data_IF_145254403421
#
_entry.id   IF_145254403421
#
_cell.length_a   1.000
_cell.length_b   1.000
_cell.length_c   1.000
_cell.angle_alpha   90.00
_cell.angle_beta   90.00
_cell.angle_gamma   90.00
#
_symmetry.space_group_name_H-M   'P 1'
#
loop_
_entity.id
_entity.type
_entity.pdbx_description
1 polymer ?
#
# COMPACT_ATOMS: atom_id res chain seq x y z
N UNK A 1 -22.09 -71.48 29.29
CA UNK A 1 -22.36 -72.26 30.67
C UNK A 1 -23.58 -70.84 31.22
N UNK A 2 -24.89 -71.72 31.70
CA UNK A 2 -25.75 -71.12 31.76
C UNK A 2 -25.88 -70.71 33.10
N UNK A 3 -26.55 -69.22 33.07
CA UNK A 3 -27.48 -69.33 34.39
C UNK A 3 -28.49 -67.71 33.84
N UNK A 4 -29.96 -68.58 34.45
CA UNK A 4 -31.16 -67.95 34.26
C UNK A 4 -31.47 -67.32 35.70
N UNK A 5 -32.44 -66.74 35.55
CA UNK A 5 -33.45 -66.35 36.45
C UNK A 5 -33.77 -64.46 36.58
N UNK A 6 -35.36 -64.04 36.97
CA UNK A 6 -36.60 -64.55 36.59
C UNK A 6 -37.50 -64.01 36.80
N UNK A 7 -38.44 -64.17 36.65
CA UNK A 7 -39.50 -62.93 36.80
C UNK A 7 -40.54 -62.63 38.09
N UNK A 8 -40.51 -61.32 38.53
CA UNK A 8 -41.62 -61.36 39.65
C UNK A 8 -42.36 -60.15 39.24
N UNK A 9 -43.76 -60.72 38.97
CA UNK A 9 -44.94 -59.72 38.69
C UNK A 9 -45.70 -59.68 40.41
N UNK A 10 -45.90 -58.51 40.09
CA UNK A 10 -46.67 -57.84 41.58
C UNK A 10 -47.96 -56.83 40.93
N UNK A 11 -48.78 -57.77 40.91
CA UNK A 11 -50.01 -56.62 40.70
C UNK A 11 -50.72 -56.08 42.32
N UNK A 12 -51.13 -54.98 41.53
CA UNK A 12 -51.65 -54.25 42.83
C UNK A 12 -52.97 -53.45 42.23
N UNK A 13 -54.22 -53.90 43.03
CA UNK A 13 -55.47 -53.39 42.27
C UNK A 13 -55.56 -51.59 42.60
N UNK A 14 -55.87 -50.92 41.34
CA UNK A 14 -56.47 -49.64 41.40
C UNK A 14 -57.39 -49.31 41.88
N UNK A 15 -58.40 -48.35 43.11
CA UNK A 15 -59.29 -47.82 43.33
C UNK A 15 -59.54 -46.87 42.88
N UNK A 16 -59.93 -46.51 41.94
CA UNK A 16 -60.95 -45.40 40.93
C UNK A 16 -61.53 -44.83 42.23
N UNK A 17 -61.02 -43.57 42.44
CA UNK A 17 -61.64 -42.25 43.08
C UNK A 17 -62.65 -41.27 41.66
N UNK A 18 -63.66 -40.70 41.62
CA UNK A 18 -64.13 -40.31 40.51
C UNK A 18 -63.80 -38.64 41.79
N UNK A 19 -63.25 -37.95 41.16
CA UNK A 19 -63.39 -36.68 41.62
C UNK A 19 -63.41 -35.39 40.83
N UNK A 20 -64.64 -34.26 41.04
CA UNK A 20 -65.10 -33.61 39.55
C UNK A 20 -63.97 -32.88 38.97
N UNK A 21 -63.96 -33.16 37.68
CA UNK A 21 -63.31 -32.06 36.92
C UNK A 21 -63.00 -30.87 37.41
N UNK A 22 -62.68 -30.27 37.60
CA UNK A 22 -62.88 -28.58 37.53
C UNK A 22 -61.70 -28.00 36.55
N UNK A 23 -62.49 -27.84 35.25
CA UNK A 23 -62.01 -27.30 34.05
C UNK A 23 -61.18 -25.71 34.52
N UNK A 24 -60.19 -25.45 34.89
CA UNK A 24 -59.81 -24.25 35.07
C UNK A 24 -59.05 -24.31 33.58
N UNK A 25 -59.84 -23.31 33.29
CA UNK A 25 -58.51 -22.71 32.12
C UNK A 25 -57.46 -21.44 31.82
N UNK A 26 -56.42 -22.25 31.98
CA UNK A 26 -55.09 -21.44 31.91
C UNK A 26 -55.42 -20.16 31.23
N UNK A 27 -55.27 -18.96 32.06
CA UNK A 27 -54.95 -18.18 31.06
C UNK A 27 -53.84 -17.86 29.90
N UNK A 28 -53.82 -18.39 28.75
CA UNK A 28 -52.52 -17.91 27.94
C UNK A 28 -51.55 -17.00 28.18
N UNK A 29 -50.52 -17.05 28.91
CA UNK A 29 -49.64 -16.18 29.06
C UNK A 29 -49.12 -15.39 27.55
N UNK A 30 -49.68 -14.32 26.92
CA UNK A 30 -49.45 -13.57 26.81
C UNK A 30 -47.93 -13.13 26.68
N UNK A 31 -47.27 -13.86 26.11
CA UNK A 31 -45.65 -13.27 26.52
C UNK A 31 -45.29 -11.59 25.81
N UNK A 32 -45.79 -10.72 26.15
CA UNK A 32 -45.24 -9.71 26.03
C UNK A 32 -44.14 -9.66 25.07
N UNK A 33 -43.85 -8.90 23.88
CA UNK A 33 -43.01 -8.78 23.01
C UNK A 33 -41.73 -8.48 24.10
N UNK A 34 -40.88 -9.10 24.12
CA UNK A 34 -39.43 -8.78 24.39
C UNK A 34 -39.15 -7.31 23.61
N UNK A 35 -39.19 -6.03 24.22
CA UNK A 35 -38.52 -5.02 24.09
C UNK A 35 -37.05 -5.65 23.68
N UNK A 36 -37.09 -5.83 22.54
CA UNK A 36 -35.66 -6.31 21.63
C UNK A 36 -34.74 -4.68 21.98
N UNK A 37 -33.54 -4.86 22.88
CA UNK A 37 -32.81 -4.21 23.02
C UNK A 37 -32.02 -3.72 22.07
N UNK A 38 -32.23 -2.35 21.71
CA UNK A 38 -32.13 -1.74 20.63
C UNK A 38 -30.67 -2.38 19.49
N UNK A 39 -30.71 -3.07 18.52
CA UNK A 39 -29.55 -3.83 17.98
C UNK A 39 -28.87 -2.61 17.90
N UNK A 40 -27.33 -3.06 17.99
CA UNK A 40 -26.39 -1.51 17.50
C UNK A 40 -26.46 -1.42 16.45
N UNK A 41 -26.26 -0.49 16.01
CA UNK A 41 -26.48 0.13 14.56
C UNK A 41 -25.47 1.23 14.49
N UNK A 42 -24.73 0.95 13.50
CA UNK A 42 -23.46 2.05 13.01
C UNK A 42 -25.04 3.23 12.02
N UNK A 43 -25.78 3.52 11.66
CA UNK A 43 -26.06 4.82 11.31
C UNK A 43 -25.93 5.78 11.89
N UNK A 44 -26.08 6.04 13.13
CA UNK A 44 -25.63 7.08 13.76
C UNK A 44 -24.19 7.51 13.52
N UNK A 45 -23.27 6.81 13.40
CA UNK A 45 -21.65 7.50 13.19
C UNK A 45 -21.75 7.23 11.94
N UNK A 46 -22.05 6.59 10.85
CA UNK A 46 -21.97 6.76 9.47
C UNK A 46 -22.72 7.66 8.65
N UNK A 47 -24.22 8.38 9.37
CA UNK A 47 -24.77 9.62 9.21
C UNK A 47 -23.81 10.82 9.65
N UNK A 48 -22.92 11.04 10.37
CA UNK A 48 -22.25 11.86 11.18
C UNK A 48 -20.80 12.02 9.97
N UNK A 49 -20.24 10.82 9.60
CA UNK A 49 -18.86 11.07 9.10
C UNK A 49 -19.23 10.86 6.94
N UNK A 50 -20.33 10.69 6.68
CA UNK A 50 -20.75 10.52 5.14
C UNK A 50 -20.85 11.76 4.86
N UNK A 51 -20.77 12.94 4.98
CA UNK A 51 -20.91 14.47 4.45
C UNK A 51 -19.20 14.89 4.18
N UNK A 52 -18.37 13.71 5.02
CA UNK A 52 -16.69 14.47 5.03
C UNK A 52 -16.01 13.33 3.64
N UNK A 53 -17.22 12.52 3.33
CA UNK A 53 -16.93 11.38 1.55
C UNK A 53 -17.38 12.17 0.18
N UNK A 54 -16.29 12.23 -0.66
CA UNK A 54 -17.08 12.67 -1.50
C UNK A 54 -16.68 11.80 -2.41
N UNK A 55 -17.77 11.87 -3.95
CA UNK A 55 -17.18 11.30 -5.36
C UNK A 55 -16.13 11.74 -5.87
N UNK A 56 -15.75 11.62 -6.12
CA UNK A 56 -14.60 11.72 -7.78
C UNK A 56 -14.76 11.68 -9.06
N UNK A 57 -14.87 12.38 -10.22
CA UNK A 57 -15.12 11.70 -11.43
C UNK A 57 -13.70 12.71 -11.92
N UNK A 58 -13.34 12.30 -12.69
CA UNK A 58 -11.79 12.27 -13.55
C UNK A 58 -12.31 12.28 -14.98
N UNK A 59 -11.43 13.46 -16.10
CA UNK A 59 -11.60 12.73 -17.51
C UNK A 59 -10.00 13.72 -17.57
N UNK A 60 -9.65 12.95 -18.80
CA UNK A 60 -8.30 12.80 -19.20
C UNK A 60 -8.31 12.24 -20.46
N UNK A 61 -7.01 12.17 -21.03
CA UNK A 61 -6.45 11.45 -22.40
C UNK A 61 -5.01 11.11 -21.94
N UNK A 62 -5.12 9.70 -22.80
CA UNK A 62 -4.14 9.15 -22.26
C UNK A 62 -3.38 8.82 -23.49
N UNK A 63 -1.96 9.56 -24.11
CA UNK A 63 -1.45 8.94 -25.38
C UNK A 63 -0.70 7.27 -25.07
N UNK A 64 -1.41 6.50 -26.04
CA UNK A 64 -0.56 5.11 -25.72
C UNK A 64 0.30 5.09 -26.36
N UNK A 65 1.75 5.22 -25.52
CA UNK A 65 3.03 5.11 -25.97
C UNK A 65 3.38 3.97 -25.98
N UNK A 66 4.47 2.94 -26.56
CA UNK A 66 4.69 1.53 -26.62
C UNK A 66 5.31 1.13 -25.84
N UNK A 67 4.42 0.68 -24.69
CA UNK A 67 5.74 0.07 -23.63
C UNK A 67 4.81 0.17 -22.63
N UNK A 68 4.23 1.66 -22.14
CA UNK A 68 2.87 1.67 -20.63
C UNK A 68 1.98 0.97 -20.64
N UNK A 69 2.47 -0.24 -20.45
CA UNK A 69 1.27 -1.15 -19.26
C UNK A 69 0.47 -0.64 -18.04
N UNK A 70 -0.48 -0.24 -17.80
CA UNK A 70 -0.82 -0.07 -16.13
C UNK A 70 -1.53 -1.47 -16.05
N UNK A 71 -0.92 -1.81 -14.76
CA UNK A 71 -1.41 -2.91 -14.15
C UNK A 71 -2.12 -3.20 -13.54
N UNK A 72 -3.10 -1.96 -13.27
CA UNK A 72 -4.67 -2.08 -12.93
C UNK A 72 -5.39 -2.17 -14.25
N UNK A 73 -5.17 -2.05 -15.32
CA UNK A 73 -5.91 -2.26 -16.35
C UNK A 73 -5.62 -3.44 -17.18
N UNK A 74 -4.30 -4.27 -16.40
CA UNK A 74 -4.26 -5.39 -17.38
C UNK A 74 -5.89 -6.52 -15.81
N UNK A 75 -5.84 -6.19 -15.27
CA UNK A 75 -7.22 -6.56 -14.46
C UNK A 75 -8.65 -6.26 -15.24
N UNK A 76 -8.88 -7.69 -15.78
CA UNK A 76 -10.23 -7.52 -16.66
C UNK A 76 -11.65 -7.13 -16.08
N UNK A 77 -11.64 -6.86 -15.04
CA UNK A 77 -12.51 -6.03 -13.77
C UNK A 77 -12.34 -3.93 -13.88
N UNK A 78 -11.04 -4.04 -13.90
CA UNK A 78 -10.65 -2.73 -14.24
C UNK A 78 -10.96 -1.73 -15.53
N UNK A 79 -10.12 -3.31 -16.26
CA UNK A 79 -10.48 -3.22 -17.88
C UNK A 79 -12.14 -2.90 -18.21
N UNK A 80 -12.87 -3.46 -17.56
CA UNK A 80 -14.35 -3.62 -18.06
C UNK A 80 -14.92 -2.53 -17.30
N UNK A 81 -14.45 -1.72 -15.96
CA UNK A 81 -15.29 -0.82 -15.44
C UNK A 81 -15.13 0.56 -16.26
N UNK A 82 -13.26 0.86 -16.72
CA UNK A 82 -13.22 1.79 -17.44
C UNK A 82 -13.46 1.76 -19.05
N UNK A 83 -14.32 0.92 -19.78
CA UNK A 83 -14.51 0.55 -20.63
C UNK A 83 -13.31 0.61 -22.01
N UNK A 84 -12.49 -0.14 -21.12
CA UNK A 84 -11.09 -0.16 -22.16
C UNK A 84 -11.24 -1.51 -23.23
N UNK A 85 -11.42 -1.19 -24.88
CA UNK A 85 -11.83 -1.47 -25.50
C UNK A 85 -10.55 -2.82 -25.83
N UNK A 86 -10.38 -4.23 -26.15
CA UNK A 86 -9.37 -4.77 -26.95
C UNK A 86 -8.35 -3.81 -28.04
N UNK A 87 -7.51 -4.21 -27.46
CA UNK A 87 -6.17 -3.96 -28.24
C UNK A 87 -6.43 -3.37 -29.68
N UNK A 88 -6.17 -2.39 -30.10
CA UNK A 88 -5.67 -1.99 -31.72
C UNK A 88 -5.71 -0.25 -31.40
N UNK A 89 -4.63 -0.23 -31.96
CA UNK A 89 -3.63 1.30 -32.34
C UNK A 89 -3.42 2.50 -31.80
N UNK A 90 -2.15 3.21 -31.72
CA UNK A 90 -1.87 4.29 -31.17
C UNK A 90 -2.80 5.66 -31.27
N UNK A 91 -3.88 5.77 -30.48
CA UNK A 91 -4.90 6.90 -30.57
C UNK A 91 -5.02 7.63 -29.32
N UNK A 92 -4.57 8.96 -29.57
CA UNK A 92 -5.35 9.32 -28.14
C UNK A 92 -6.61 9.23 -28.01
N UNK A 93 -6.86 8.48 -26.40
CA UNK A 93 -7.86 8.54 -26.29
C UNK A 93 -8.41 9.14 -24.77
N UNK A 94 -9.94 9.09 -24.69
CA UNK A 94 -10.39 10.05 -23.68
C UNK A 94 -10.49 8.75 -22.57
N UNK A 95 -10.47 9.42 -21.45
CA UNK A 95 -10.95 8.14 -20.63
C UNK A 95 -11.85 9.46 -19.29
N UNK A 96 -12.91 8.50 -18.33
CA UNK A 96 -13.35 8.72 -17.35
C UNK A 96 -13.05 7.80 -16.14
N UNK A 97 -13.18 8.13 -15.10
CA UNK A 97 -12.88 7.71 -14.03
C UNK A 97 -13.58 8.39 -12.90
N UNK A 98 -13.83 7.29 -11.66
CA UNK A 98 -14.33 7.61 -10.95
C UNK A 98 -13.97 7.17 -9.59
N UNK A 99 -14.10 7.27 -8.72
CA UNK A 99 -13.32 7.45 -7.23
C UNK A 99 -14.11 7.89 -6.02
N UNK A 100 -13.57 7.60 -4.86
CA UNK A 100 -13.83 8.40 -3.75
C UNK A 100 -12.75 9.54 -3.25
N UNK A 101 -13.19 10.57 -2.26
CA UNK A 101 -12.27 10.89 -1.98
C UNK A 101 -13.05 11.04 -0.35
N UNK A 102 -11.51 11.79 0.84
CA UNK A 102 -11.96 11.94 2.06
C UNK A 102 -11.32 13.67 2.06
N UNK A 103 -12.86 14.74 2.56
CA UNK A 103 -12.28 15.45 3.46
C UNK A 103 -11.88 15.80 4.80
N UNK A 104 -10.31 15.78 4.56
CA UNK A 104 -9.71 15.96 5.99
C UNK A 104 -9.39 17.81 6.72
N UNK A 105 -9.68 18.37 5.63
CA UNK A 105 -9.16 19.91 6.05
C UNK A 105 -10.41 20.81 5.41
N UNK A 106 -11.11 21.05 6.12
CA UNK A 106 -12.68 21.87 5.86
C UNK A 106 -12.04 23.60 5.30
N UNK A 107 -11.29 24.01 6.25
CA UNK A 107 -11.00 25.38 6.22
C UNK A 107 -10.00 25.75 4.87
N UNK A 108 -8.93 24.72 4.55
CA UNK A 108 -8.31 24.96 3.43
C UNK A 108 -8.91 24.11 2.29
N UNK A 109 -9.68 22.91 2.46
CA UNK A 109 -10.54 22.52 1.48
C UNK A 109 -10.08 21.17 0.85
N UNK A 110 -8.67 20.64 1.74
CA UNK A 110 -8.22 19.89 1.26
C UNK A 110 -9.18 18.27 1.70
N UNK A 111 -8.87 17.47 0.49
CA UNK A 111 -9.51 16.15 0.25
C UNK A 111 -8.39 15.01 -0.26
N UNK A 112 -7.91 14.08 0.56
CA UNK A 112 -7.21 13.02 0.62
C UNK A 112 -8.05 11.99 -0.51
N UNK A 113 -7.07 11.09 -1.40
CA UNK A 113 -8.06 10.16 -2.18
C UNK A 113 -6.84 9.51 -3.06
N UNK A 114 -6.59 8.46 -3.80
CA UNK A 114 -5.54 7.39 -4.28
C UNK A 114 -5.03 8.47 -5.22
N UNK A 115 -3.63 7.89 -6.11
CA UNK A 115 -3.15 8.42 -6.18
C UNK A 115 -3.84 7.80 -8.31
N UNK A 116 -4.12 6.72 -7.94
CA UNK A 116 -4.29 6.26 -9.26
C UNK A 116 -5.53 6.57 -9.73
N UNK A 117 -6.15 7.80 -8.93
CA UNK A 117 -8.19 7.96 -9.26
C UNK A 117 -7.79 9.33 -10.21
N UNK A 118 -6.55 9.96 -9.76
CA UNK A 118 -6.35 11.35 -10.48
C UNK A 118 -5.43 11.25 -11.64
N UNK A 119 -4.77 10.07 -12.08
CA UNK A 119 -3.66 9.67 -12.53
C UNK A 119 -4.15 9.87 -14.07
N UNK A 120 -3.24 10.90 -14.60
CA UNK A 120 -3.42 11.53 -16.59
C UNK A 120 -4.78 11.93 -15.97
N UNK A 121 -5.68 12.51 -14.95
CA UNK A 121 -6.78 13.76 -15.05
C UNK A 121 -6.11 15.07 -15.67
N UNK A 122 -7.33 15.50 -16.62
CA UNK A 122 -7.02 16.68 -17.02
C UNK A 122 -8.24 17.64 -16.31
N UNK A 123 -8.78 16.98 -15.78
CA UNK A 123 -10.05 17.53 -15.04
C UNK A 123 -10.80 16.91 -14.22
N UNK A 124 -10.77 17.92 -12.80
CA UNK A 124 -11.57 16.99 -11.50
C UNK A 124 -12.16 17.45 -11.24
N UNK A 125 -13.63 16.69 -10.82
CA UNK A 125 -14.92 17.21 -10.63
C UNK A 125 -15.27 16.56 -8.84
N UNK A 126 -15.57 17.10 -8.25
CA UNK A 126 -15.93 16.87 -6.89
C UNK A 126 -17.34 17.14 -7.14
N UNK A 127 -17.94 15.92 -6.30
CA UNK A 127 -19.43 15.81 -5.69
C UNK A 127 -19.77 15.53 -4.52
N UNK A 128 -20.14 16.41 -3.65
CA UNK A 128 -20.38 15.99 -2.33
C UNK A 128 -21.88 15.24 -2.01
N UNK A 129 -22.25 15.04 -0.93
CA UNK A 129 -23.54 14.05 -0.26
C UNK A 129 -25.20 14.90 -0.36
N UNK A 130 -24.69 16.51 -0.35
CA UNK A 130 -26.02 16.94 -0.98
C UNK A 130 -26.10 17.70 -2.03
N UNK A 131 -25.23 16.59 -3.60
CA UNK A 131 -25.45 17.05 -4.41
C UNK A 131 -24.43 18.16 -5.54
N UNK A 132 -23.67 19.09 -4.31
CA UNK A 132 -23.03 20.55 -4.34
C UNK A 132 -22.22 19.48 -5.68
N UNK A 133 -21.23 20.04 -6.41
CA UNK A 133 -20.67 20.05 -7.60
C UNK A 133 -19.50 21.14 -8.02
N UNK A 134 -18.50 20.58 -7.14
CA UNK A 134 -17.13 21.68 -8.05
C UNK A 134 -16.10 21.22 -8.54
N UNK A 135 -15.18 21.85 -9.41
CA UNK A 135 -13.64 21.12 -9.79
C UNK A 135 -13.12 20.98 -8.81
N UNK A 136 -12.16 20.55 -8.41
CA UNK A 136 -10.31 20.66 -7.80
C UNK A 136 -9.39 20.33 -8.68
N UNK A 137 -8.46 21.02 -8.19
CA UNK A 137 -6.98 20.97 -8.27
C UNK A 137 -6.11 19.82 -7.48
N UNK A 138 -5.37 19.52 -8.08
CA UNK A 138 -4.33 18.45 -7.58
C UNK A 138 -2.87 19.61 -7.24
N UNK A 139 -3.10 19.28 -5.39
CA UNK A 139 -1.79 19.80 -4.42
C UNK A 139 -0.71 18.96 -5.13
N UNK A 140 -0.68 17.50 -4.99
CA UNK A 140 0.52 17.08 -5.33
C UNK A 140 -0.20 15.69 -5.33
N UNK A 141 0.60 14.63 -5.73
CA UNK A 141 0.31 13.16 -5.78
C UNK A 141 1.25 12.13 -5.78
N UNK A 142 1.66 10.78 -5.10
CA UNK A 142 2.72 10.04 -4.56
C UNK A 142 1.89 8.82 -5.25
N UNK A 143 2.89 7.95 -6.49
CA UNK A 143 2.61 7.19 -6.60
C UNK A 143 3.03 5.56 -6.13
N UNK A 144 4.13 6.10 -5.66
CA UNK A 144 4.77 5.17 -4.10
C UNK A 144 3.78 4.76 -3.19
N UNK A 145 3.11 5.71 -2.31
CA UNK A 145 2.21 5.66 -1.65
C UNK A 145 1.22 5.32 -2.12
N UNK A 146 0.65 5.85 -3.31
CA UNK A 146 -0.66 6.18 -4.05
C UNK A 146 -1.51 7.25 -3.34
N UNK A 147 -0.98 8.17 -3.01
CA UNK A 147 -2.12 9.24 -2.14
C UNK A 147 -1.71 10.07 -3.09
N UNK A 148 -3.00 10.91 -3.08
CA UNK A 148 -2.98 11.82 -3.87
C UNK A 148 -3.93 13.17 -2.91
N UNK A 149 -2.83 14.61 -2.97
CA UNK A 149 -4.14 15.86 -2.42
C UNK A 149 -4.75 16.75 -3.59
N UNK A 150 -5.58 16.75 -3.25
CA UNK A 150 -6.84 18.09 -3.97
C UNK A 150 -7.25 18.78 -3.01
N UNK A 151 -7.65 19.89 -3.77
CA UNK A 151 -7.80 20.96 -3.17
C UNK A 151 -9.08 21.75 -3.94
N UNK A 152 -10.17 21.80 -2.96
CA UNK A 152 -11.22 23.13 -3.30
C UNK A 152 -12.24 24.01 -2.53
N UNK A 153 -11.79 25.09 -2.48
CA UNK A 153 -11.83 25.61 -1.29
C UNK A 153 -13.58 26.09 -1.64
N UNK A 154 -14.55 25.97 -0.63
CA UNK A 154 -16.34 25.73 -0.66
C UNK A 154 -16.54 25.94 0.52
N UNK A 155 -17.09 26.72 0.93
CA UNK A 155 -18.57 27.02 2.17
C UNK A 155 -18.76 25.52 2.65
N UNK A 156 -19.11 25.35 3.94
CA UNK A 156 -20.03 24.08 4.61
C UNK A 156 -19.20 23.10 3.97
N UNK A 157 -17.42 22.98 3.88
CA UNK A 157 -17.27 21.96 4.04
C UNK A 157 -17.23 20.89 5.59
N UNK A 158 -17.52 19.73 5.42
CA UNK A 158 -17.34 18.82 6.93
C UNK A 158 -16.12 17.76 6.39
N UNK A 159 -15.05 18.27 7.47
CA UNK A 159 -14.00 17.63 7.37
C UNK A 159 -14.16 16.08 8.53
N UNK A 160 -13.41 14.71 7.76
CA UNK A 160 -13.50 13.87 9.06
C UNK A 160 -12.29 13.92 10.17
N UNK A 161 -12.40 13.73 10.64
CA UNK A 161 -11.13 13.51 12.09
C UNK A 161 -10.01 12.29 11.74
N UNK A 162 -9.31 12.81 11.67
CA UNK A 162 -8.09 11.51 11.83
C UNK A 162 -7.94 10.92 12.86
N UNK A 163 -8.22 9.65 12.84
CA UNK A 163 -7.60 8.97 13.65
C UNK A 163 -6.08 8.30 14.21
N UNK A 164 -5.31 7.54 14.51
CA UNK A 164 -4.33 6.74 14.52
C UNK A 164 -4.18 5.25 14.54
N UNK A 165 -3.75 5.43 13.01
CA UNK A 165 -3.58 3.65 12.82
C UNK A 165 -2.27 3.02 13.26
N UNK A 166 -1.67 3.85 14.07
CA UNK A 166 -0.50 2.55 14.74
C UNK A 166 -1.10 2.03 15.98
N UNK A 167 -2.24 2.34 16.59
CA UNK A 167 -2.73 1.90 17.57
C UNK A 167 -3.94 0.47 17.14
N UNK A 168 -4.28 0.43 15.92
CA UNK A 168 -5.30 -0.15 15.85
C UNK A 168 -4.55 -2.12 16.02
N UNK A 169 -5.50 -2.89 15.72
CA UNK A 169 -5.19 -3.95 16.26
C UNK A 169 -5.89 -5.22 15.45
N UNK A 170 -5.76 -6.24 15.34
CA UNK A 170 -6.66 -7.48 14.66
C UNK A 170 -7.69 -7.98 15.27
N UNK A 171 -8.87 -7.57 14.66
CA UNK A 171 -10.11 -7.64 14.93
C UNK A 171 -10.42 -6.45 15.15
N UNK A 172 -9.86 -4.99 15.53
CA UNK A 172 -11.21 -4.14 15.44
C UNK A 172 -11.84 -3.79 14.52
N UNK A 173 -13.24 -3.43 15.02
CA UNK A 173 -14.36 -3.23 13.99
C UNK A 173 -14.14 -1.85 12.96
N UNK A 174 -13.65 -2.13 11.41
CA UNK A 174 -13.84 -0.83 10.67
C UNK A 174 -15.12 -0.75 9.89
N UNK A 175 -15.51 0.10 8.94
CA UNK A 175 -16.09 1.11 8.35
C UNK A 175 -15.48 1.00 6.94
N UNK A 176 -15.76 0.50 5.87
CA UNK A 176 -15.47 1.61 4.88
C UNK A 176 -16.47 1.89 3.97
N UNK A 177 -16.20 3.29 3.29
CA UNK A 177 -17.43 4.25 3.22
C UNK A 177 -16.98 4.85 1.98
N UNK A 178 -17.60 4.73 0.72
CA UNK A 178 -17.35 5.41 -0.56
C UNK A 178 -18.11 5.85 -1.08
N UNK A 179 -17.97 6.88 -1.83
CA UNK A 179 -18.94 7.65 -2.69
C UNK A 179 -19.29 6.93 -4.38
N UNK A 180 -19.25 6.04 -5.03
CA UNK A 180 -18.89 5.49 -6.60
C UNK A 180 -20.22 6.11 -7.03
N UNK A 181 -20.00 6.82 -8.54
CA UNK A 181 -20.99 7.09 -9.17
C UNK A 181 -21.49 8.52 -8.24
N UNK A 182 -21.31 8.93 -7.79
CA UNK A 182 -22.22 10.00 -7.22
C UNK A 182 -23.92 10.01 -7.02
N UNK A 183 -23.98 8.85 -6.58
CA UNK A 183 -25.34 7.99 -6.49
C UNK A 183 -26.03 7.92 -5.12
N UNK A 184 -24.74 7.58 -4.16
CA UNK A 184 -25.06 7.54 -2.75
C UNK A 184 -23.82 7.00 -2.15
N UNK A 185 -23.46 7.42 -0.95
CA UNK A 185 -22.95 6.73 -0.31
C UNK A 185 -22.71 4.91 -0.31
N UNK A 186 -21.84 3.99 -0.36
CA UNK A 186 -21.45 2.93 -0.26
C UNK A 186 -20.85 2.06 0.72
N UNK A 187 -21.28 1.98 2.24
CA UNK A 187 -21.02 1.30 3.79
C UNK A 187 -21.11 0.12 3.49
N UNK A 188 -19.83 -0.65 3.84
CA UNK A 188 -19.48 -2.19 4.45
C UNK A 188 -18.83 -1.92 6.02
N UNK A 189 -19.25 -3.03 6.30
CA UNK A 189 -18.56 -3.28 7.54
C UNK A 189 -17.81 -4.56 7.44
N UNK A 190 -16.35 -4.49 8.55
CA UNK A 190 -16.07 -5.64 8.70
C UNK A 190 -15.19 -5.31 10.23
N UNK A 191 -14.05 -6.12 9.76
CA UNK A 191 -12.66 -5.92 11.12
C UNK A 191 -11.19 -5.57 10.26
N UNK A 192 -10.07 -5.30 11.27
CA UNK A 192 -9.03 -5.44 10.57
C UNK A 192 -8.78 -6.86 11.04
N UNK A 193 -8.10 -7.45 9.45
CA UNK A 193 -7.71 -8.68 9.17
C UNK A 193 -6.35 -8.92 9.54
N UNK A 194 -5.63 -8.11 8.96
CA UNK A 194 -4.18 -8.25 9.17
C UNK A 194 -3.68 -6.83 8.98
N UNK A 195 -2.49 -6.65 10.09
CA UNK A 195 -1.83 -5.32 9.57
C UNK A 195 -0.17 -5.51 8.70
N UNK A 196 -0.02 -4.62 7.96
CA UNK A 196 1.94 -4.15 7.92
C UNK A 196 1.77 -5.31 6.70
N UNK A 197 0.50 -5.22 5.75
CA UNK A 197 0.76 -6.04 4.36
C UNK A 197 1.07 -5.35 3.33
N UNK A 198 2.66 -6.40 2.37
CA UNK A 198 3.53 -5.33 1.14
C UNK A 198 3.29 -6.64 0.42
N UNK A 199 3.88 -6.02 -0.45
CA UNK A 199 4.09 -7.19 -2.03
C UNK A 199 2.88 -7.10 -2.84
N UNK A 200 1.81 -5.93 -2.98
CA UNK A 200 1.03 -5.45 -4.10
C UNK A 200 1.85 -4.75 -4.85
N UNK A 201 2.43 -3.93 -4.47
CA UNK A 201 3.23 -3.27 -5.67
C UNK A 201 4.62 -3.35 -5.12
N UNK A 202 5.41 -4.13 -5.43
CA UNK A 202 6.88 -4.24 -5.30
C UNK A 202 7.73 -2.88 -5.14
N UNK A 203 7.25 -2.07 -6.09
CA UNK A 203 8.09 -0.85 -6.29
C UNK A 203 7.88 0.28 -5.52
N UNK A 204 6.08 0.10 -4.76
CA UNK A 204 5.40 0.97 -3.63
C UNK A 204 6.03 0.93 -2.20
N UNK A 205 5.64 2.11 -1.71
CA UNK A 205 5.67 1.70 0.20
C UNK A 205 4.19 1.47 0.98
N UNK A 206 4.38 0.51 0.78
CA UNK A 206 3.38 -0.78 1.16
C UNK A 206 3.38 -0.62 3.10
N UNK A 207 1.92 -0.59 3.70
CA UNK A 207 1.95 -1.15 5.30
C UNK A 207 0.57 -1.00 5.34
N UNK A 208 -0.40 -1.83 4.24
CA UNK A 208 -1.47 -2.11 4.31
C UNK A 208 -2.01 -2.09 5.52
N UNK A 209 -3.11 -1.72 5.48
CA UNK A 209 -4.16 -2.78 6.34
C UNK A 209 -5.06 -3.25 5.49
N UNK A 210 -5.29 -4.72 6.53
CA UNK A 210 -6.04 -5.63 5.70
C UNK A 210 -7.65 -5.50 6.74
N UNK A 211 -8.30 -5.18 5.45
CA UNK A 211 -9.78 -6.05 6.03
C UNK A 211 -10.72 -6.60 5.66
N UNK A 212 -11.49 -7.25 5.88
CA UNK A 212 -13.24 -8.09 5.50
C UNK A 212 -14.04 -7.00 5.12
N UNK A 213 -14.41 -6.00 5.31
CA UNK A 213 -14.70 -4.56 5.23
C UNK A 213 -14.76 -4.59 3.31
N UNK A 214 -16.25 -4.92 3.00
CA UNK A 214 -15.96 -5.35 1.18
C UNK A 214 -15.40 -3.66 0.56
N UNK A 215 -14.47 -3.63 -0.19
CA UNK A 215 -13.58 -2.94 -0.49
C UNK A 215 -13.98 -3.06 -2.48
N UNK A 216 -15.16 -2.28 -3.11
CA UNK A 216 -14.98 -2.62 -4.68
C UNK A 216 -14.83 -1.00 -5.12
N UNK A 217 -14.81 -1.29 -6.51
CA UNK A 217 -14.17 -0.18 -7.64
C UNK A 217 -15.41 1.28 -7.25
N UNK A 218 -14.57 2.11 -7.11
CA UNK A 218 -15.75 3.72 -6.71
C UNK A 218 -15.29 3.38 -5.27
N UNK A 219 -14.57 2.77 -3.95
CA UNK A 219 -14.50 2.99 -2.61
C UNK A 219 -13.31 3.11 -2.44
N UNK A 220 -12.43 3.37 -3.72
CA UNK A 220 -11.00 3.89 -3.73
C UNK A 220 -10.83 5.01 -3.42
N UNK A 221 -9.68 5.66 -2.50
CA UNK A 221 -9.66 7.06 -2.02
C UNK A 221 -10.52 7.47 -1.10
N UNK A 222 -11.74 6.68 -0.66
CA UNK A 222 -12.52 6.78 0.52
C UNK A 222 -12.13 6.20 1.16
N UNK A 223 -12.76 6.28 3.07
CA UNK A 223 -12.57 6.18 4.13
C UNK A 223 -12.69 4.64 4.73
N UNK A 224 -12.11 3.77 5.51
CA UNK A 224 -12.05 3.54 6.53
C UNK A 224 -12.19 4.01 7.46
N UNK A 225 -13.44 3.64 8.29
CA UNK A 225 -13.02 4.20 9.86
C UNK A 225 -13.71 3.49 10.58
N UNK A 226 -13.08 4.02 12.02
CA UNK A 226 -13.63 3.15 12.90
C UNK A 226 -14.55 3.24 13.62
N UNK A 227 -14.89 2.86 15.04
CA UNK A 227 -16.38 2.90 15.47
C UNK A 227 -16.87 3.93 15.62
N UNK A 228 -15.74 5.28 16.48
CA UNK A 228 -15.49 6.70 16.50
C UNK A 228 -15.63 7.72 15.59
N UNK A 229 -16.03 6.52 14.27
CA UNK A 229 -15.97 7.50 12.88
C UNK A 229 -14.84 8.06 12.78
N UNK A 230 -13.29 8.16 13.33
CA UNK A 230 -12.17 8.60 12.71
C UNK A 230 -11.59 7.68 11.51
N UNK A 231 -10.83 8.52 10.96
CA UNK A 231 -10.31 7.69 9.44
C UNK A 231 -9.29 7.24 10.16
N UNK A 232 -9.41 5.88 9.83
CA UNK A 232 -7.99 4.79 10.58
C UNK A 232 -7.32 4.72 9.34
N UNK A 233 -7.96 4.63 7.71
CA UNK A 233 -7.45 4.31 6.79
C UNK A 233 -7.54 4.68 5.38
N UNK A 234 -7.09 5.01 3.87
CA UNK A 234 -7.68 5.23 2.52
C UNK A 234 -7.86 3.84 2.20
N UNK A 235 -9.29 3.99 2.01
CA UNK A 235 -9.41 2.48 0.66
C UNK A 235 -8.69 2.73 -0.91
N UNK A 236 -7.84 1.67 -0.79
CA UNK A 236 -6.63 1.41 -1.90
C UNK A 236 -7.27 0.50 -2.88
N UNK A 237 -7.24 -0.77 -2.58
CA UNK A 237 -7.23 -1.87 -3.71
C UNK A 237 -8.17 -3.19 -3.22
N UNK A 238 -7.91 -4.37 -4.06
CA UNK A 238 -8.98 -5.29 -3.38
C UNK A 238 -7.86 -6.83 -4.01
N UNK A 239 -7.41 -7.91 -3.50
CA UNK A 239 -6.89 -8.80 -4.09
C UNK A 239 -7.87 -9.79 -4.71
N UNK A 240 -7.99 -9.34 -6.04
CA UNK A 240 -9.50 -10.38 -6.53
C UNK A 240 -8.63 -11.00 -8.38
N UNK A 241 -9.23 -12.35 -8.72
CA UNK A 241 -8.47 -12.80 -9.68
C UNK A 241 -9.75 -12.77 -10.68
N UNK A 242 -11.25 -12.42 -10.15
CA UNK A 242 -12.03 -11.98 -10.70
C UNK A 242 -12.55 -10.64 -10.88
N UNK A 243 -12.00 -9.83 -9.84
CA UNK A 243 -12.70 -8.39 -10.19
C UNK A 243 -13.60 -7.96 -9.00
N UNK A 244 -14.00 -9.17 -8.46
CA UNK A 244 -14.93 -8.48 -7.35
C UNK A 244 -14.09 -8.73 -5.84
N UNK A 245 -14.63 -8.17 -4.82
CA UNK A 245 -14.40 -8.62 -3.45
C UNK A 245 -14.62 -10.37 -2.60
N UNK A 246 -13.45 -10.62 -2.81
CA UNK A 246 -13.35 -12.22 -1.91
C UNK A 246 -13.25 -12.07 -0.43
N UNK A 247 -13.29 -10.87 0.29
CA UNK A 247 -13.34 -11.00 1.81
C UNK A 247 -12.08 -10.37 2.02
N UNK A 248 -11.21 -9.68 1.57
CA UNK A 248 -9.38 -9.49 1.37
C UNK A 248 -9.49 -8.01 0.16
N UNK A 249 -9.69 -6.65 1.33
CA UNK A 249 -9.67 -5.74 0.87
C UNK A 249 -8.37 -4.99 1.48
N UNK A 250 -7.89 -3.92 1.09
CA UNK A 250 -6.87 -3.34 1.74
C UNK A 250 -6.87 -1.35 1.67
N UNK A 251 -6.22 -0.86 2.73
CA UNK A 251 -6.36 0.27 3.12
C UNK A 251 -5.02 1.00 3.33
N UNK A 252 -4.76 1.99 2.80
CA UNK A 252 -3.55 2.41 3.16
C UNK A 252 -3.54 3.66 4.41
N UNK A 253 -2.63 3.03 5.84
CA UNK A 253 -2.27 3.69 7.13
C UNK A 253 -2.89 5.25 7.26
N UNK A 254 -4.04 5.73 7.74
CA UNK A 254 -4.02 7.09 8.36
C UNK A 254 -2.92 7.97 8.34
N UNK A 255 -1.54 6.94 9.06
CA UNK A 255 -0.96 8.15 9.48
C UNK A 255 0.43 7.96 8.31
N UNK A 256 0.75 7.08 7.72
CA UNK A 256 1.25 7.19 6.53
C UNK A 256 -0.02 8.33 5.45
N UNK A 257 -0.54 8.25 5.02
CA UNK A 257 -1.45 9.12 4.24
C UNK A 257 -1.01 10.81 4.53
N UNK A 258 -1.51 10.73 6.13
CA UNK A 258 -1.10 12.17 6.40
C UNK A 258 0.31 12.61 6.52
N UNK A 259 1.29 11.51 6.34
CA UNK A 259 2.73 12.01 6.31
C UNK A 259 2.90 12.17 4.56
N UNK A 260 2.51 11.56 4.10
CA UNK A 260 2.45 11.79 2.16
C UNK A 260 1.73 13.25 2.17
N UNK A 261 0.34 13.54 3.03
CA UNK A 261 -0.13 14.74 2.66
C UNK A 261 0.92 16.12 3.22
N UNK A 262 1.08 15.58 4.56
CA UNK A 262 1.87 17.21 4.80
C UNK A 262 3.19 17.30 3.46
N UNK A 263 4.05 16.74 3.31
CA UNK A 263 4.68 16.83 2.29
C UNK A 263 4.34 17.24 1.07
N UNK A 264 2.83 16.80 0.07
CA UNK A 264 2.93 17.11 -1.06
C UNK A 264 1.88 18.45 -0.62
N UNK A 265 1.07 18.77 0.61
CA UNK A 265 1.22 20.68 0.73
C UNK A 265 2.08 21.37 0.57
N UNK A 266 3.41 20.83 1.45
CA UNK A 266 4.19 22.02 1.95
C UNK A 266 5.50 22.04 0.44
N UNK A 267 5.65 21.22 -0.12
CA UNK A 267 6.59 20.98 -1.40
C UNK A 267 6.53 20.44 -2.83
N UNK A 268 4.72 20.10 -2.45
CA UNK A 268 4.23 19.65 -3.89
C UNK A 268 4.38 18.43 -4.27
N UNK A 269 5.65 17.85 -3.79
CA UNK A 269 6.10 16.11 -3.76
C UNK A 269 6.68 15.13 -2.50
N UNK A 270 6.39 14.62 -2.51
CA UNK A 270 7.08 13.45 -1.65
C UNK A 270 8.63 13.57 -1.80
N UNK A 271 9.39 13.92 -0.23
CA UNK A 271 11.31 13.88 -0.69
C UNK A 271 10.96 12.59 0.52
N UNK A 272 11.70 11.35 -0.18
CA UNK A 272 12.25 9.93 0.13
C UNK A 272 13.29 10.04 1.33
N UNK A 273 13.68 9.44 2.37
CA UNK A 273 14.61 9.72 3.16
C UNK A 273 15.12 8.37 2.81
N UNK A 274 16.50 8.07 2.53
CA UNK A 274 17.32 6.68 2.33
C UNK A 274 17.95 6.66 3.32
N UNK A 275 18.82 5.58 3.28
CA UNK A 275 19.98 5.33 4.00
C UNK A 275 20.89 4.83 3.23
N UNK A 276 20.25 4.31 2.04
CA UNK A 276 21.50 4.04 0.78
C UNK A 276 22.09 2.88 0.71
N UNK A 277 21.62 1.66 1.00
CA UNK A 277 21.71 0.34 1.72
C UNK A 277 20.43 -0.88 0.55
N UNK A 278 21.16 -1.51 0.14
CA UNK A 278 20.34 -2.57 -1.04
C UNK A 278 20.17 -3.72 0.30
N UNK A 279 18.74 -3.99 0.46
CA UNK A 279 18.06 -4.84 1.52
C UNK A 279 17.32 -6.36 0.70
N UNK A 280 17.06 -6.76 1.91
CA UNK A 280 16.69 -8.30 1.31
C UNK A 280 15.82 -8.43 2.85
N UNK A 281 14.87 -9.26 2.65
CA UNK A 281 13.94 -10.45 3.76
C UNK A 281 15.26 -11.30 4.25
N UNK A 282 15.19 -11.34 5.29
CA UNK A 282 15.98 -12.65 6.33
C UNK A 282 15.20 -13.99 5.88
N UNK A 283 15.75 -14.96 5.28
CA UNK A 283 15.34 -15.83 5.24
C UNK A 283 15.47 -17.31 6.39
N UNK A 284 14.82 -18.42 6.41
CA UNK A 284 15.07 -19.23 7.40
C UNK A 284 16.82 -19.98 7.54
N UNK A 285 17.10 -19.90 6.06
CA UNK A 285 18.42 -20.45 6.12
C UNK A 285 19.51 -19.04 6.53
N UNK A 286 19.18 -17.70 6.09
CA UNK A 286 20.01 -16.45 6.43
C UNK A 286 19.75 -16.77 8.06
N UNK A 287 18.67 -16.77 8.90
CA UNK A 287 18.26 -16.24 10.41
C UNK A 287 19.52 -17.51 10.46
N UNK A 288 19.69 -18.80 10.17
CA UNK A 288 19.95 -20.16 10.92
C UNK A 288 21.75 -19.90 10.38
N UNK A 289 22.25 -18.79 9.11
CA UNK A 289 23.67 -19.27 9.36
C UNK A 289 24.17 -17.91 10.25
N UNK A 290 23.51 -17.03 10.22
CA UNK A 290 23.19 -15.36 11.21
C UNK A 290 23.14 -15.93 12.64
N UNK A 291 22.88 -16.87 13.00
CA UNK A 291 22.30 -17.13 14.78
C UNK A 291 21.36 -16.20 15.04
N UNK A 292 20.44 -16.07 14.27
CA UNK A 292 19.18 -14.95 14.84
C UNK A 292 18.04 -16.28 15.17
N UNK A 293 17.27 -15.46 16.53
CA UNK A 293 16.16 -16.39 16.94
C UNK A 293 14.86 -16.51 16.14
N UNK A 294 14.70 -15.88 15.22
CA UNK A 294 13.66 -16.03 13.82
C UNK A 294 14.30 -15.24 12.76
N UNK A 295 13.62 -14.84 11.67
CA UNK A 295 13.44 -14.34 10.31
C UNK A 295 13.10 -12.53 10.06
N UNK A 296 13.42 -11.91 11.15
CA UNK A 296 12.98 -10.87 11.64
C UNK A 296 14.34 -10.11 10.85
N UNK A 297 13.67 -8.75 10.52
CA UNK A 297 14.82 -7.91 10.26
C UNK A 297 15.39 -7.83 9.11
N UNK A 298 16.05 -7.20 8.41
CA UNK A 298 16.50 -6.62 6.71
C UNK A 298 17.91 -7.02 6.97
N UNK A 299 18.79 -8.03 6.03
CA UNK A 299 19.78 -8.64 5.35
C UNK A 299 20.66 -7.17 5.33
N UNK A 300 21.75 -6.43 4.85
CA UNK A 300 22.37 -5.35 4.40
C UNK A 300 23.15 -6.40 2.87
N UNK A 301 23.12 -6.31 2.09
CA UNK A 301 23.27 -6.96 0.75
C UNK A 301 24.35 -5.94 -0.11
N UNK A 302 24.31 -3.97 0.06
CA UNK A 302 25.07 -3.74 -0.25
C UNK A 302 24.69 -2.35 0.39
N UNK A 303 26.05 -1.57 0.69
CA UNK A 303 26.21 -0.02 1.25
C UNK A 303 27.00 0.64 -0.19
N UNK A 304 25.96 1.81 -0.41
CA UNK A 304 26.18 2.78 -1.19
C UNK A 304 27.18 3.39 -0.84
N UNK A 305 28.44 3.98 -2.05
CA UNK A 305 29.54 4.78 -1.07
C UNK A 305 29.16 6.16 -1.00
N UNK A 306 29.47 6.91 -0.32
CA UNK A 306 29.03 8.63 0.10
C UNK A 306 27.60 8.60 0.80
N UNK A 307 26.80 7.27 1.28
CA UNK A 307 25.80 7.27 1.92
C UNK A 307 25.82 7.54 3.27
N UNK A 308 23.91 7.94 3.83
CA UNK A 308 24.14 7.87 4.97
C UNK A 308 24.75 6.35 5.99
N UNK A 309 23.99 5.55 5.33
CA UNK A 309 24.62 4.37 5.61
C UNK A 309 26.11 3.71 5.81
N UNK A 310 26.71 4.06 5.01
CA UNK A 310 28.30 4.05 4.77
C UNK A 310 28.87 5.22 5.97
N UNK A 311 28.65 6.23 5.95
CA UNK A 311 28.91 7.02 6.61
C UNK A 311 28.87 6.78 8.44
N UNK A 312 27.54 6.15 8.81
CA UNK A 312 27.17 5.85 9.93
C UNK A 312 27.45 4.13 10.33
N UNK A 313 28.71 3.47 9.38
CA UNK A 313 29.67 2.49 9.72
C UNK A 313 28.62 0.92 9.30
N UNK A 314 27.50 1.49 8.88
CA UNK A 314 26.29 0.44 8.30
C UNK A 314 27.18 -0.51 7.16
N UNK A 315 27.75 -1.81 7.09
CA UNK A 315 28.26 -2.90 6.16
C UNK A 315 27.39 -3.62 5.74
N UNK A 316 27.49 -4.36 4.35
CA UNK A 316 27.45 -5.61 3.85
C UNK A 316 27.65 -6.75 5.13
N UNK A 317 26.37 -7.45 4.77
CA UNK A 317 26.23 -8.78 5.84
C UNK A 317 25.63 -8.30 7.49
N UNK A 318 25.52 -6.93 7.47
CA UNK A 318 24.52 -7.00 8.76
C UNK A 318 23.31 -7.06 8.57
N UNK A 319 22.31 -7.37 9.89
CA UNK A 319 20.90 -7.58 9.25
C UNK A 319 20.62 -6.50 10.48
N UNK A 320 19.84 -5.22 9.64
CA UNK A 320 19.02 -4.28 10.65
C UNK A 320 17.83 -4.74 11.28
N UNK A 321 17.48 -4.63 12.55
CA UNK A 321 16.67 -5.06 13.65
C UNK A 321 15.53 -4.03 14.31
N UNK A 322 16.36 -3.00 14.30
CA UNK A 322 15.56 -2.25 14.74
C UNK A 322 15.85 -0.45 13.96
N UNK A 323 14.94 0.01 14.05
CA UNK A 323 15.11 1.71 13.47
C UNK A 323 14.54 2.35 14.73
N UNK A 324 15.25 3.42 15.46
CA UNK A 324 14.47 4.17 16.40
C UNK A 324 13.65 3.32 17.51
N UNK A 325 14.59 2.27 17.80
CA UNK A 325 14.39 1.45 18.88
C UNK A 325 12.75 0.03 18.65
N UNK A 326 12.44 0.83 17.52
CA UNK A 326 11.10 0.24 17.05
C UNK A 326 11.94 -1.28 16.31
N UNK A 327 10.96 -2.07 16.48
CA UNK A 327 11.80 -3.68 15.76
C UNK A 327 11.18 -4.16 14.12
N UNK A 328 12.49 -4.44 13.35
CA UNK A 328 11.49 -4.37 11.54
C UNK A 328 11.70 -5.93 11.67
N UNK A 329 10.48 -5.76 10.87
CA UNK A 329 10.07 -7.83 10.42
C UNK A 329 10.51 -8.18 9.32
N UNK A 330 10.82 -6.77 8.64
CA UNK A 330 11.79 -7.53 7.26
C UNK A 330 12.19 -6.08 6.31
N UNK A 331 12.46 -6.31 5.54
CA UNK A 331 13.09 -5.43 4.19
C UNK A 331 12.21 -4.19 3.67
N UNK A 332 11.14 -4.88 3.90
CA UNK A 332 10.10 -3.93 3.32
C UNK A 332 9.49 -2.97 4.66
N UNK A 333 9.19 -3.27 5.53
CA UNK A 333 8.64 -2.29 6.70
C UNK A 333 9.95 -1.29 7.01
N UNK A 334 11.17 -1.86 7.00
CA UNK A 334 12.61 -1.00 6.95
C UNK A 334 12.78 -0.50 5.93
N UNK A 335 11.92 -0.39 4.58
CA UNK A 335 12.07 0.81 3.54
C UNK A 335 11.02 1.64 3.44
N UNK A 336 9.94 1.32 4.00
CA UNK A 336 8.39 2.18 4.32
C UNK A 336 9.06 3.27 5.45
N UNK A 337 9.51 2.45 6.96
CA UNK A 337 9.47 3.23 8.01
C UNK A 337 11.22 4.14 7.43
N UNK A 338 12.04 3.99 6.42
CA UNK A 338 13.23 5.32 6.45
C UNK A 338 12.71 6.09 5.01
N UNK A 339 11.72 5.56 4.33
CA UNK A 339 11.28 6.59 2.96
C UNK A 339 10.44 7.46 4.10
N UNK A 340 9.85 7.16 4.65
CA UNK A 340 8.78 8.53 5.46
C UNK A 340 9.53 9.59 6.11
N UNK A 341 10.89 9.08 6.48
CA UNK A 341 11.51 9.91 7.23
C UNK A 341 12.06 11.06 6.60
N UNK A 342 12.29 12.34 6.89
CA UNK A 342 12.30 13.69 6.59
C UNK A 342 14.03 13.49 6.66
N UNK A 343 14.22 13.96 5.53
CA UNK A 343 16.00 14.51 4.60
C UNK A 343 16.37 14.92 5.36
N UNK A 344 17.51 14.45 6.52
CA UNK A 344 17.91 15.26 7.58
C UNK A 344 18.09 14.69 8.63
N UNK A 345 16.65 13.88 9.09
CA UNK A 345 16.59 13.34 10.22
C UNK A 345 17.57 12.61 10.88
N UNK A 346 17.96 12.46 12.20
CA UNK A 346 19.15 11.67 13.01
C UNK A 346 18.03 10.30 13.17
N UNK A 347 19.05 9.00 13.02
CA UNK A 347 17.91 8.07 12.84
C UNK A 347 19.08 7.13 13.84
N UNK A 348 18.57 6.27 14.98
CA UNK A 348 19.25 5.07 15.45
C UNK A 348 18.72 4.03 14.94
N UNK A 349 20.05 3.55 14.27
CA UNK A 349 19.90 1.83 13.59
C UNK A 349 20.09 1.14 14.49
N UNK A 350 19.46 -0.02 14.83
CA UNK A 350 20.04 -1.29 15.93
C UNK A 350 20.46 -2.58 14.92
N UNK A 351 21.48 -2.68 14.59
CA UNK A 351 21.80 -4.27 13.71
C UNK A 351 22.68 -4.89 13.89
N UNK A 352 22.65 -6.09 14.09
CA UNK A 352 23.37 -7.41 14.54
C UNK A 352 24.40 -7.91 13.09
N UNK A 353 25.94 -7.39 13.26
CA UNK A 353 26.97 -7.96 13.22
C UNK A 353 27.83 -9.08 13.67
N UNK A 354 28.33 -10.35 12.89
CA UNK A 354 28.84 -11.28 13.46
C UNK A 354 28.23 -11.81 14.86
N UNK A 355 27.02 -12.19 14.96
CA UNK A 355 26.44 -12.44 16.30
C UNK A 355 26.41 -11.50 17.11
N UNK A 356 26.33 -10.11 16.89
CA UNK A 356 26.57 -9.13 18.15
C UNK A 356 25.93 -7.89 17.78
N UNK A 357 24.94 -7.37 18.66
CA UNK A 357 23.97 -6.15 18.98
C UNK A 357 25.00 -5.20 19.00
N UNK A 358 24.72 -3.92 17.68
CA UNK A 358 24.90 -2.63 17.96
C UNK A 358 24.23 -1.69 17.41
N UNK A 359 24.20 -0.57 17.37
CA UNK A 359 24.00 0.48 17.77
C UNK A 359 24.68 1.83 16.65
N UNK A 360 24.17 2.15 15.14
CA UNK A 360 24.86 3.30 14.98
C UNK A 360 23.53 4.20 14.81
N UNK A 361 23.93 5.57 14.42
CA UNK A 361 23.30 6.65 14.10
C UNK A 361 23.57 7.07 12.81
N UNK A 362 22.05 7.25 12.10
CA UNK A 362 22.61 7.52 10.45
C UNK A 362 21.69 9.08 10.37
N UNK A 363 22.18 10.08 9.41
CA UNK A 363 21.77 11.28 8.91
C UNK A 363 20.72 10.38 7.95
N UNK A 364 19.12 10.86 7.71
CA UNK A 364 18.47 10.55 6.68
C UNK A 364 18.81 11.35 5.65
N UNK A 365 19.25 10.86 4.23
CA UNK A 365 19.69 11.94 2.59
C UNK A 365 18.50 11.55 2.05
N UNK A 366 18.70 12.56 1.03
CA UNK A 366 18.02 12.26 0.06
C UNK A 366 18.41 11.60 -1.29
N UNK A 367 17.63 10.60 -1.90
CA UNK A 367 17.61 10.13 -2.88
C UNK A 367 18.48 10.33 -4.00
N UNK A 368 18.83 11.50 -4.55
CA UNK A 368 19.49 12.16 -5.43
C UNK A 368 20.52 12.87 -4.37
N UNK A 369 21.35 12.58 -3.50
CA UNK A 369 22.46 12.72 -2.72
C UNK A 369 23.19 11.65 -3.22
N UNK A 370 22.75 10.21 -3.28
CA UNK A 370 23.68 9.16 -3.79
C UNK A 370 24.75 9.76 -5.29
N UNK A 371 25.71 9.12 -4.90
CA UNK A 371 27.21 9.56 -6.22
C UNK A 371 26.30 9.49 -7.47
N UNK A 372 26.17 10.28 -8.56
CA UNK A 372 26.10 10.52 -9.94
C UNK A 372 27.25 9.59 -10.67
N UNK A 373 27.45 9.07 -10.89
CA UNK A 373 28.52 8.24 -11.75
C UNK A 373 28.20 9.43 -13.55
N UNK A 374 29.41 9.75 -13.56
CA UNK A 374 29.38 9.81 -14.97
C UNK A 374 29.43 8.90 -16.03
N UNK A 375 28.71 8.40 -16.80
CA UNK A 375 28.43 7.43 -17.73
C UNK A 375 29.43 6.89 -18.78
N UNK A 376 29.79 8.06 -19.10
CA UNK A 376 31.07 8.32 -20.08
C UNK A 376 32.21 6.87 -19.58
N UNK A 377 32.06 7.65 -18.67
CA UNK A 377 33.61 7.12 -17.42
C UNK A 377 33.69 5.57 -17.32
N UNK A 378 31.99 5.14 -17.61
CA UNK A 378 31.81 3.81 -17.43
C UNK A 378 32.19 3.05 -18.74
N UNK A 379 31.80 3.60 -19.91
CA UNK A 379 31.71 3.23 -20.74
C UNK A 379 30.92 4.21 -21.92
N UNK A 380 31.54 4.53 -23.32
CA UNK A 380 31.32 5.29 -24.58
C UNK A 380 29.62 5.52 -24.52
N UNK A 381 29.55 3.93 -25.21
CA UNK A 381 27.91 3.41 -25.17
C UNK A 381 26.97 3.73 -24.33
N UNK A 382 27.38 3.87 -23.16
CA UNK A 382 26.53 4.90 -22.35
C UNK A 382 25.93 5.97 -22.38
N UNK A 383 27.01 6.98 -23.05
CA UNK A 383 26.60 8.41 -23.33
C UNK A 383 25.71 9.15 -23.68
N UNK A 384 25.11 9.76 -22.59
CA UNK A 384 23.49 10.75 -22.85
C UNK A 384 22.74 10.11 -21.39
N UNK A 385 23.27 8.84 -20.76
CA UNK A 385 22.67 8.34 -19.53
C UNK A 385 23.16 9.00 -18.19
N UNK A 386 22.11 9.60 -17.52
CA UNK A 386 21.87 9.74 -16.13
C UNK A 386 21.93 8.55 -15.32
N UNK A 387 22.99 8.11 -14.55
CA UNK A 387 23.27 7.08 -13.44
C UNK A 387 23.07 7.29 -12.54
N UNK A 388 22.33 6.55 -11.62
CA UNK A 388 21.99 6.76 -10.25
C UNK A 388 21.86 5.34 -9.09
N UNK A 389 23.15 5.59 -8.49
CA UNK A 389 23.03 4.36 -7.56
C UNK A 389 21.43 3.82 -6.90
N UNK A 390 20.73 2.66 -6.80
CA UNK A 390 19.55 2.38 -6.42
C UNK A 390 19.81 1.45 -5.80
N UNK A 391 20.21 1.89 -4.29
CA UNK A 391 20.52 0.40 -3.03
C UNK A 391 19.27 -0.16 -2.97
N UNK A 392 18.33 0.73 -2.82
CA UNK A 392 16.65 0.15 -2.44
C UNK A 392 16.19 -1.16 -2.99
N UNK A 393 16.64 -0.71 -4.56
CA UNK A 393 16.14 -1.67 -5.51
C UNK A 393 17.38 -2.68 -6.19
N UNK A 394 18.78 -2.47 -5.70
CA UNK A 394 19.36 -3.04 -5.57
C UNK A 394 20.38 -3.15 -6.94
N UNK A 395 20.30 -2.37 -7.53
CA UNK A 395 20.89 -1.68 -8.70
C UNK A 395 20.98 -0.29 -9.29
N UNK A 396 21.06 0.02 -10.77
CA UNK A 396 21.59 1.52 -10.96
C UNK A 396 20.93 1.87 -11.87
N UNK A 397 20.02 2.77 -11.33
CA UNK A 397 19.05 3.46 -12.15
C UNK A 397 19.54 4.57 -13.10
N UNK A 398 18.72 4.12 -14.22
CA UNK A 398 18.87 5.04 -15.13
C UNK A 398 17.99 6.18 -15.52
N UNK A 399 17.93 7.30 -14.43
CA UNK A 399 17.15 8.34 -14.38
C UNK A 399 16.35 9.46 -15.57
N UNK A 400 17.63 9.22 -16.51
CA UNK A 400 17.11 9.85 -17.81
C UNK A 400 18.10 9.69 -18.94
N UNK A 401 17.65 9.47 -20.35
CA UNK A 401 18.64 9.36 -21.14
C UNK A 401 17.92 10.35 -22.20
N UNK A 402 19.06 10.77 -22.85
CA UNK A 402 18.82 11.72 -23.71
C UNK A 402 19.14 11.07 -25.55
N UNK A 403 17.99 11.53 -25.95
CA UNK A 403 17.11 11.41 -27.23
C UNK A 403 18.10 11.59 -28.46
N UNK A 404 18.25 10.45 -29.25
CA UNK A 404 19.46 10.58 -30.17
C UNK A 404 20.74 10.04 -29.70
N UNK A 405 21.25 9.90 -28.62
CA UNK A 405 22.44 8.85 -27.46
C UNK A 405 23.12 8.03 -27.90
N UNK A 406 23.92 7.72 -27.70
CA UNK A 406 24.87 6.13 -27.76
C UNK A 406 23.91 5.25 -26.87
N UNK A 407 23.46 5.73 -25.59
CA UNK A 407 22.86 5.29 -24.58
C UNK A 407 21.40 4.93 -25.14
N UNK A 408 20.28 5.91 -25.59
CA UNK A 408 19.23 5.37 -26.14
C UNK A 408 19.49 4.71 -27.61
N UNK A 409 20.18 4.79 -28.47
CA UNK A 409 21.19 3.78 -29.80
C UNK A 409 20.93 2.30 -29.02
N UNK A 410 21.63 2.11 -28.05
CA UNK A 410 22.01 1.00 -27.49
C UNK A 410 20.70 0.23 -26.78
N UNK A 411 19.49 1.21 -26.70
CA UNK A 411 18.24 0.65 -25.68
C UNK A 411 18.09 0.99 -24.55
N UNK A 412 18.59 1.93 -24.14
CA UNK A 412 18.63 1.98 -22.76
C UNK A 412 17.58 2.65 -22.67
N UNK A 413 16.83 3.13 -21.75
CA UNK A 413 15.39 4.11 -21.14
C UNK A 413 15.90 4.48 -19.70
N UNK A 414 14.97 5.70 -19.70
CA UNK A 414 14.47 6.07 -18.37
C UNK A 414 13.77 4.72 -17.54
N UNK A 415 13.97 5.09 -16.30
CA UNK A 415 13.33 4.15 -15.36
C UNK A 415 14.06 2.91 -15.59
N UNK A 416 15.06 2.35 -16.35
CA UNK A 416 15.48 1.21 -16.70
C UNK A 416 16.66 0.80 -15.18
N UNK A 417 16.37 -0.23 -14.39
CA UNK A 417 17.19 -0.93 -13.32
C UNK A 417 18.17 -1.74 -13.84
N UNK A 418 20.00 -1.11 -14.49
CA UNK A 418 20.95 -2.03 -14.15
C UNK A 418 21.43 -2.92 -12.83
N UNK A 419 20.89 -3.79 -13.14
CA UNK A 419 21.20 -5.19 -11.72
C UNK A 419 22.35 -5.91 -12.37
N UNK A 420 23.14 -5.74 -13.61
CA UNK A 420 24.09 -6.74 -13.27
C UNK A 420 25.02 -6.67 -15.09
N UNK A 421 26.11 -7.24 -15.05
CA UNK A 421 27.20 -6.85 -16.40
C UNK A 421 27.80 -8.30 -16.88
N UNK A 422 26.85 -9.08 -17.69
CA UNK A 422 27.14 -10.17 -17.69
C UNK A 422 27.43 -11.03 -16.75
N UNK A 423 27.75 -11.89 -16.32
CA UNK A 423 27.52 -13.06 -14.71
C UNK A 423 28.10 -12.10 -13.79
N UNK A 424 28.53 -10.99 -13.71
CA UNK A 424 28.41 -10.30 -12.45
C UNK A 424 27.39 -9.15 -12.05
N UNK A 425 26.94 -9.43 -10.70
CA UNK A 425 25.49 -8.57 -10.52
C UNK A 425 26.33 -7.28 -9.84
N UNK A 426 25.53 -6.13 -10.07
CA UNK A 426 26.11 -4.84 -9.61
C UNK A 426 24.75 -3.98 -8.42
N UNK A 427 25.16 -3.59 -7.70
CA UNK A 427 24.24 -3.02 -6.84
C UNK A 427 24.57 -1.51 -6.61
N UNK A 428 25.41 -1.19 -7.44
CA UNK A 428 25.99 0.66 -7.37
C UNK A 428 27.15 0.76 -8.53
N UNK A 429 27.45 1.95 -8.87
CA UNK A 429 28.31 2.62 -9.54
C UNK A 429 29.33 2.30 -9.31
N UNK A 430 30.21 1.86 -8.29
CA UNK A 430 31.37 1.58 -8.15
C UNK A 430 31.68 0.37 -8.50
N UNK A 431 30.69 -0.82 -8.08
CA UNK A 431 30.86 -2.30 -8.76
C UNK A 431 30.25 -2.57 -10.39
N UNK A 432 29.83 -1.14 -10.58
CA UNK A 432 29.64 -1.20 -12.43
C UNK A 432 30.89 -0.77 -12.86
N UNK A 433 30.93 0.01 -12.50
CA UNK A 433 32.84 0.68 -13.20
C UNK A 433 33.70 -0.36 -13.37
N UNK A 434 33.99 -1.17 -12.03
CA UNK A 434 35.03 -2.60 -12.03
C UNK A 434 34.24 -3.82 -12.50
N UNK A 435 33.15 -3.65 -13.12
CA UNK A 435 32.49 -4.63 -14.15
C UNK A 435 32.33 -4.90 -15.02
N UNK A 436 32.26 -3.33 -15.58
CA UNK A 436 32.45 -2.47 -16.77
C UNK A 436 33.84 -2.50 -17.23
N UNK A 437 34.83 -2.62 -16.56
CA UNK A 437 36.40 -2.09 -16.44
C UNK A 437 37.32 -2.67 -17.59
N UNK A 438 37.38 -2.60 -18.91
CA UNK A 438 38.36 -3.00 -19.85
C UNK A 438 37.11 -4.03 -21.05
N UNK A 439 36.10 -3.71 -21.06
CA UNK A 439 34.93 -4.38 -21.62
C UNK A 439 35.07 -3.15 -22.50
N UNK A 440 35.20 -4.12 -24.07
CA UNK A 440 34.71 -3.51 -25.45
C UNK A 440 33.20 -3.13 -25.95
N UNK A 441 32.78 -4.16 -25.07
CA UNK A 441 30.87 -4.39 -24.83
C UNK A 441 30.54 -5.01 -24.05
N UNK A 442 29.44 -4.09 -23.75
CA UNK A 442 29.05 -4.88 -22.30
C UNK A 442 27.48 -5.05 -22.75
N UNK A 443 27.20 -6.64 -21.79
CA UNK A 443 26.26 -7.40 -21.92
C UNK A 443 25.26 -6.60 -20.20
N UNK A 444 24.57 -5.81 -20.53
CA UNK A 444 23.75 -5.35 -19.37
C UNK A 444 22.51 -5.65 -18.96
N UNK A 445 22.40 -6.87 -17.78
CA UNK A 445 20.65 -7.04 -16.99
C UNK A 445 20.30 -5.77 -16.21
N UNK A 446 19.06 -5.84 -17.38
CA UNK A 446 18.67 -4.38 -16.58
C UNK A 446 16.74 -4.61 -16.69
N UNK A 447 16.74 -4.63 -15.03
CA UNK A 447 15.19 -5.15 -15.11
C UNK A 447 14.19 -3.78 -15.57
N UNK A 448 13.52 -3.82 -16.49
CA UNK A 448 12.44 -2.68 -16.46
C UNK A 448 11.20 -3.57 -16.36
N UNK A 449 10.55 -3.01 -15.49
CA UNK A 449 9.29 -3.16 -14.91
C UNK A 449 9.25 -4.46 -14.00
N UNK A 450 8.42 -5.63 -14.58
CA UNK A 450 8.44 -7.29 -14.00
C UNK A 450 9.59 -7.83 -15.12
N UNK A 451 10.38 -7.10 -15.72
CA UNK A 451 10.89 -8.22 -16.76
C UNK A 451 12.51 -7.77 -16.63
N UNK A 452 13.64 -9.06 -16.87
CA UNK A 452 15.22 -8.30 -16.86
C UNK A 452 15.38 -8.84 -18.34
N UNK A 453 15.84 -8.02 -19.02
CA UNK A 453 15.80 -7.79 -20.72
C UNK A 453 17.78 -7.87 -20.54
N UNK A 454 18.44 -8.26 -21.47
CA UNK A 454 19.98 -8.35 -21.72
C UNK A 454 19.85 -7.08 -22.87
N UNK A 455 20.65 -6.16 -22.56
CA UNK A 455 20.83 -4.73 -23.16
C UNK A 455 22.13 -5.23 -24.12
N UNK A 456 22.49 -4.75 -24.58
CA UNK A 456 23.98 -5.20 -25.30
C UNK A 456 24.62 -3.18 -25.73
N UNK A 457 25.79 -2.87 -25.26
CA UNK A 457 26.27 -1.89 -24.77
C UNK A 457 27.48 -1.65 -25.99
N UNK A 458 27.56 -1.08 -27.00
CA UNK A 458 29.13 -1.46 -27.90
C UNK A 458 29.59 0.20 -27.72
#
# INVERSE_FOLDING_TARGET
MNLRYGFAAATLAAAMVLGPALTGSAPAAVTAPLEAAPMPSLAPMVKRVSPAVVNIATRGTIKDGPGQRNPLLDDPFFRRFFDAPPESRPRERQFQSAGSGVIVDAKNGYIITNHHVVENASEITITLLDNRTFSAKVVGSDEGADIAVLQAKQPNLVAMALGDSAHLEVGDYVVAIGNPFGLQHTVTAGIVSALGRSGINPDGYEDFIQTDASINPGNSGGALVNLRGELVGINAAILSRSGGNIGIGFAIPVNMAKGVMDQLIKYGQVKRGVLGVSIYNVTPDIAKEFGLADSSGALVAGVAQGSAAERAGVKTGDIITSINGVAMRDAGELRNTIGMLRVGDQVEIGLLRDGKARKVTALVSERGDLETANAVDIHKGLEGAELHDAPDEGGILVKSVQDGSPAAQNGLRANDLIVGVGRTRVGNTKGFKEAAKNANVLVLNVRRGNSVQLIQIR
#
